data_IF_340367888497
#
_entry.id   IF_340367888497
#
_cell.length_a   1.000
_cell.length_b   1.000
_cell.length_c   1.000
_cell.angle_alpha   90.00
_cell.angle_beta   90.00
_cell.angle_gamma   90.00
#
_symmetry.space_group_name_H-M   'P 1'
#
loop_
_entity.id
_entity.type
_entity.pdbx_description
1 polymer ?
#
# COMPACT_ATOMS: atom_id res chain seq x y z
N UNK A 1 8.15 -4.00 -11.15
CA UNK A 1 8.46 -2.34 -10.98
C UNK A 1 7.76 -1.54 -10.25
N UNK A 2 8.45 -0.64 -9.98
CA UNK A 2 7.80 0.46 -9.17
C UNK A 2 7.12 1.94 -10.54
N UNK A 3 6.37 2.69 -10.37
CA UNK A 3 5.85 3.43 -10.81
C UNK A 3 6.56 4.19 -11.89
N UNK A 4 6.34 3.81 -13.01
CA UNK A 4 7.27 5.46 -14.15
C UNK A 4 6.18 6.61 -14.19
N UNK A 5 5.24 6.57 -14.47
CA UNK A 5 4.36 7.73 -15.18
C UNK A 5 3.96 8.95 -14.24
N UNK A 6 4.38 8.75 -13.27
CA UNK A 6 4.79 10.35 -12.06
C UNK A 6 5.90 9.18 -10.79
N UNK A 7 6.41 11.11 -10.89
CA UNK A 7 7.33 11.03 -9.62
C UNK A 7 7.06 11.40 -8.56
N UNK A 8 6.74 10.33 -7.37
CA UNK A 8 6.36 11.31 -5.63
C UNK A 8 7.24 12.19 -5.24
N UNK A 9 6.78 13.14 -4.36
CA UNK A 9 7.58 13.67 -3.73
C UNK A 9 8.71 12.79 -2.47
N UNK A 10 9.53 13.25 -2.90
CA UNK A 10 10.50 12.70 -1.40
C UNK A 10 9.79 12.70 -0.05
N UNK A 11 9.29 12.29 0.51
CA UNK A 11 9.07 12.38 2.43
C UNK A 11 10.20 12.96 2.82
N UNK A 12 11.74 12.65 2.82
CA UNK A 12 12.25 13.57 3.72
C UNK A 12 13.00 12.43 5.14
N UNK A 13 12.08 11.68 5.36
CA UNK A 13 12.43 10.96 6.57
C UNK A 13 11.71 9.18 6.32
N UNK A 14 11.78 8.11 7.31
CA UNK A 14 11.00 6.94 7.55
C UNK A 14 9.73 7.23 7.72
N UNK A 15 8.48 6.48 6.65
CA UNK A 15 7.64 6.87 7.43
C UNK A 15 7.01 6.58 9.15
N UNK A 16 5.91 7.55 9.46
CA UNK A 16 6.01 7.76 11.01
C UNK A 16 5.16 6.17 11.21
N UNK A 17 4.48 5.36 10.26
CA UNK A 17 3.79 4.37 11.02
C UNK A 17 3.12 4.02 9.63
N UNK A 18 2.13 2.73 9.48
CA UNK A 18 1.44 2.17 8.33
C UNK A 18 -0.06 2.62 8.29
N UNK A 19 -0.57 2.59 7.10
CA UNK A 19 -2.19 2.67 7.34
C UNK A 19 -2.56 1.40 6.28
N UNK A 20 -3.50 0.62 7.47
CA UNK A 20 -3.85 -0.72 6.65
C UNK A 20 -5.13 -0.36 5.71
N UNK A 21 -5.40 -0.52 4.38
CA UNK A 21 -6.27 -0.29 4.04
C UNK A 21 -7.34 -1.73 3.51
N UNK A 22 -8.06 -1.41 2.78
CA UNK A 22 -9.08 -2.54 2.01
C UNK A 22 -9.34 -2.14 0.73
N UNK A 23 -8.76 -2.83 -0.40
CA UNK A 23 -8.57 -1.81 -1.68
C UNK A 23 -10.55 -1.53 -2.44
N UNK A 24 -11.31 -2.09 -2.00
CA UNK A 24 -12.30 -2.54 -2.30
C UNK A 24 -12.66 -3.32 -3.63
N UNK A 25 -11.80 -3.86 -3.76
CA UNK A 25 -11.68 -4.41 -5.11
C UNK A 25 -11.94 -5.98 -5.54
N UNK A 26 -12.47 -6.36 -6.38
CA UNK A 26 -13.00 -7.37 -7.20
C UNK A 26 -12.07 -8.67 -6.95
N UNK A 27 -12.64 -9.76 -7.18
CA UNK A 27 -12.10 -10.80 -6.80
C UNK A 27 -10.65 -11.05 -8.28
N UNK A 28 -10.84 -10.17 -9.23
CA UNK A 28 -9.63 -10.25 -9.85
C UNK A 28 -8.47 -8.92 -9.72
N UNK A 29 -8.55 -7.62 -8.43
CA UNK A 29 -8.29 -7.28 -7.99
C UNK A 29 -6.76 -7.56 -7.52
N UNK A 30 -5.73 -8.22 -8.08
CA UNK A 30 -4.48 -9.11 -7.59
C UNK A 30 -3.65 -7.84 -6.63
N UNK A 31 -2.47 -8.28 -6.31
CA UNK A 31 -1.13 -6.92 -6.41
C UNK A 31 -0.66 -7.12 -7.54
N UNK A 32 -0.81 -8.21 -8.98
CA UNK A 32 -0.50 -8.36 -9.86
C UNK A 32 -1.40 -7.48 -10.69
N UNK A 33 -2.35 -7.69 -10.33
CA UNK A 33 -3.77 -6.85 -11.39
C UNK A 33 -3.29 -5.17 -11.23
N UNK A 34 -2.65 -5.11 -10.00
CA UNK A 34 -2.49 -3.16 -9.37
C UNK A 34 -1.68 -3.21 -10.10
N UNK A 35 -0.28 -4.10 -10.02
CA UNK A 35 0.90 -4.00 -10.79
C UNK A 35 0.58 -3.30 -12.39
N UNK A 36 -0.03 -4.51 -13.24
CA UNK A 36 -0.39 -4.05 -14.34
C UNK A 36 -0.64 -3.02 -15.01
N UNK A 37 -1.84 -2.61 -14.13
CA UNK A 37 -2.13 -1.27 -14.15
C UNK A 37 -1.67 -0.08 -13.79
N UNK A 38 -0.91 0.05 -12.85
CA UNK A 38 -0.28 1.20 -12.45
C UNK A 38 1.29 1.44 -12.84
N UNK A 39 2.09 0.52 -13.22
CA UNK A 39 3.55 0.85 -13.48
C UNK A 39 3.59 1.43 -14.39
N UNK A 40 2.79 2.01 -15.44
CA UNK A 40 2.60 2.55 -16.78
C UNK A 40 1.31 3.52 -16.43
N UNK A 41 0.57 3.83 -15.58
CA UNK A 41 -0.57 4.60 -15.34
C UNK A 41 0.19 6.21 -15.09
N UNK A 42 -0.65 6.85 -16.05
CA UNK A 42 -0.38 8.77 -16.02
C UNK A 42 -1.15 8.81 -14.96
N UNK A 43 -0.54 10.56 -14.89
CA UNK A 43 -0.73 11.32 -13.69
C UNK A 43 -2.41 11.00 -13.60
N UNK A 44 -3.40 10.99 -14.53
CA UNK A 44 -5.44 11.35 -14.26
C UNK A 44 -5.48 9.92 -13.60
N UNK A 45 -4.36 8.75 -13.62
CA UNK A 45 -5.03 7.38 -13.14
C UNK A 45 -4.70 7.74 -11.25
N UNK A 46 -3.23 7.98 -11.31
CA UNK A 46 -2.68 8.59 -10.40
C UNK A 46 -3.35 9.36 -8.79
N UNK A 47 -3.29 10.54 -9.55
CA UNK A 47 -4.28 11.26 -8.84
C UNK A 47 -5.52 11.13 -8.14
N UNK A 48 -6.38 9.62 -8.58
CA UNK A 48 -7.48 9.76 -8.11
C UNK A 48 -7.00 8.90 -6.76
N UNK A 49 -5.90 8.31 -6.62
CA UNK A 49 -5.22 7.72 -5.25
C UNK A 49 -4.53 6.18 -5.58
N UNK A 50 -2.83 6.09 -5.08
CA UNK A 50 -2.33 4.96 -4.94
C UNK A 50 -1.74 5.02 -3.95
N UNK A 51 -1.21 3.76 -3.53
CA UNK A 51 -0.57 3.76 -2.01
C UNK A 51 0.55 3.44 -2.93
N UNK A 52 1.10 2.64 -1.38
CA UNK A 52 2.67 2.42 -1.32
C UNK A 52 2.73 1.16 -1.76
N UNK A 53 2.06 0.10 -1.38
CA UNK A 53 1.92 -1.51 -1.62
C UNK A 53 0.96 -1.99 -1.89
N UNK A 54 0.76 -2.77 -2.83
CA UNK A 54 -0.62 -3.98 -2.62
C UNK A 54 0.05 -5.17 -2.64
N UNK A 55 -0.96 -5.93 -1.98
CA UNK A 55 -0.46 -7.62 -1.33
C UNK A 55 -1.84 -7.73 -1.65
N UNK A 56 -1.57 -9.63 -1.90
CA UNK A 56 -2.63 -10.65 -2.61
C UNK A 56 -2.03 -11.60 -2.46
N UNK A 57 -2.19 -13.03 -1.69
CA UNK A 57 -1.37 -14.08 -1.59
C UNK A 57 -0.01 -13.79 -1.33
N UNK A 58 0.62 -14.61 -1.82
CA UNK A 58 2.48 -14.17 -1.61
C UNK A 58 2.99 -13.23 -2.63
N UNK A 59 2.07 -12.57 -2.94
CA UNK A 59 2.73 -11.30 -3.73
C UNK A 59 2.56 -9.78 -2.50
N UNK A 60 3.93 -9.38 -2.52
CA UNK A 60 3.80 -7.29 -2.12
C UNK A 60 4.17 -6.97 -3.53
N UNK A 61 3.02 -6.41 -3.95
CA UNK A 61 3.53 -5.28 -5.06
C UNK A 61 3.80 -4.15 -4.82
N UNK A 62 5.19 -3.07 -4.56
CA UNK A 62 5.44 -2.15 -3.98
C UNK A 62 5.64 -0.98 -5.31
N UNK A 63 4.34 -0.47 -5.04
CA UNK A 63 3.92 0.51 -6.14
C UNK A 63 4.65 1.75 -6.12
N UNK A 64 5.21 2.28 -5.00
CA UNK A 64 5.74 3.46 -4.47
C UNK A 64 6.77 3.12 -3.23
N UNK A 65 8.03 3.74 -3.73
CA UNK A 65 9.33 3.18 -2.25
C UNK A 65 8.75 4.03 -1.29
N UNK A 66 8.95 3.61 -0.38
CA UNK A 66 8.97 3.72 1.17
C UNK A 66 9.58 5.59 1.50
N UNK A 67 10.45 6.04 0.90
CA UNK A 67 11.18 7.23 0.56
C UNK A 67 10.10 8.50 0.15
N UNK A 68 9.55 8.16 -0.77
CA UNK A 68 8.23 8.82 -1.44
C UNK A 68 7.01 9.25 -0.58
N UNK A 69 6.34 10.23 -0.58
CA UNK A 69 4.62 10.04 -0.53
C UNK A 69 3.78 9.26 -1.87
N UNK A 70 2.75 9.09 -0.83
CA UNK A 70 1.90 8.41 -2.03
C UNK A 70 0.15 9.40 -1.28
N UNK A 71 -0.73 8.93 -2.28
CA UNK A 71 -2.10 9.66 -1.93
C UNK A 71 -3.20 8.45 -1.45
N UNK A 72 -3.86 8.16 -0.35
CA UNK A 72 -4.37 7.05 -0.01
C UNK A 72 -5.25 7.45 0.91
N UNK A 73 -4.93 8.42 1.96
CA UNK A 73 -6.16 8.75 2.93
C UNK A 73 -6.81 10.19 2.48
N UNK A 74 -6.71 11.10 1.89
CA UNK A 74 -7.47 12.14 1.25
C UNK A 74 -6.91 13.36 2.41
N UNK A 75 -5.78 13.14 3.12
CA UNK A 75 -5.18 13.84 4.05
C UNK A 75 -3.84 14.24 3.97
N UNK A 76 -3.63 15.08 3.56
CA UNK A 76 -1.64 16.03 3.37
C UNK A 76 -0.61 15.21 4.71
N UNK A 77 -0.86 15.35 5.93
CA UNK A 77 -0.41 14.86 7.02
C UNK A 77 -0.82 13.27 6.46
N UNK A 78 -1.53 12.35 6.72
CA UNK A 78 -1.63 10.86 5.89
C UNK A 78 -0.87 10.54 5.21
N UNK A 79 -1.09 11.36 3.80
CA UNK A 79 -0.21 10.92 2.69
C UNK A 79 1.45 11.49 2.79
N UNK A 80 1.84 12.53 3.77
CA UNK A 80 3.29 12.38 4.03
C UNK A 80 4.23 11.87 4.62
N UNK A 81 3.12 10.99 6.10
CA UNK A 81 4.15 10.95 6.87
C UNK A 81 3.48 9.26 7.10
N UNK A 82 2.75 8.82 6.66
CA UNK A 82 2.50 7.18 6.91
C UNK A 82 2.68 6.42 5.18
N UNK A 83 2.85 4.92 5.72
CA UNK A 83 3.30 4.35 4.27
C UNK A 83 1.56 3.43 3.94
N UNK A 84 1.22 3.62 2.95
CA UNK A 84 -0.02 2.81 2.54
C UNK A 84 -0.16 2.02 2.54
N UNK A 85 -0.69 0.74 2.59
CA UNK A 85 -0.81 -0.55 2.04
C UNK A 85 -2.09 -1.23 1.91
N UNK A 86 -2.44 -1.66 0.98
CA UNK A 86 -3.60 -2.23 0.25
C UNK A 86 -4.28 -3.30 0.37
N UNK A 87 -4.76 -4.15 1.32
CA UNK A 87 -4.97 -5.44 0.96
C UNK A 87 -5.98 -5.58 0.26
N UNK A 88 -5.94 -6.80 -1.27
CA UNK A 88 -6.43 -6.51 -2.13
C UNK A 88 -7.26 -7.69 -2.29
N UNK A 89 -9.03 -7.42 -2.45
CA UNK A 89 -9.32 -8.34 -3.31
C UNK A 89 -10.94 -8.48 -2.19
N UNK A 90 -10.92 -7.31 -1.50
CA UNK A 90 -11.57 -7.56 0.03
C UNK A 90 -12.89 -7.33 -0.83
N UNK A 91 -13.45 -6.96 -1.52
CA UNK A 91 -15.04 -7.40 -1.87
C UNK A 91 -15.19 -8.53 -2.58
N UNK A 92 -14.94 -8.99 -3.17
CA UNK A 92 -14.15 -10.19 -4.03
C UNK A 92 -13.99 -11.64 -3.38
N UNK A 93 -12.67 -11.46 -2.94
CA UNK A 93 -12.13 -12.69 -2.42
C UNK A 93 -13.39 -13.67 -1.61
N UNK A 94 -12.85 -15.00 -1.41
CA UNK A 94 -13.29 -15.10 -0.25
C UNK A 94 -13.07 -15.42 0.80
N UNK A 95 -13.97 -15.09 2.54
CA UNK A 95 -13.25 -15.04 3.53
C UNK A 95 -11.84 -15.45 3.96
N UNK A 96 -11.62 -16.97 3.59
CA UNK A 96 -10.86 -17.51 3.63
C UNK A 96 -9.38 -17.10 2.87
N UNK A 97 -9.76 -16.61 1.72
CA UNK A 97 -8.82 -16.19 0.86
C UNK A 97 -8.34 -15.01 1.26
N UNK A 98 -9.38 -13.72 1.81
CA UNK A 98 -9.04 -12.59 2.22
C UNK A 98 -8.23 -12.66 3.60
N UNK A 99 -8.98 -13.23 4.55
CA UNK A 99 -7.99 -13.49 5.52
C UNK A 99 -6.13 -13.86 4.92
N UNK A 100 -6.46 -14.28 4.50
CA UNK A 100 -4.87 -15.19 4.12
C UNK A 100 -4.34 -13.68 3.57
N UNK A 101 -4.61 -13.17 2.68
CA UNK A 101 -4.03 -11.53 1.89
C UNK A 101 -3.82 -10.93 3.35
N UNK A 102 -4.99 -11.06 3.89
CA UNK A 102 -4.45 -10.05 5.59
C UNK A 102 -3.64 -10.53 6.18
N UNK A 103 -3.08 -11.68 6.24
CA UNK A 103 -1.92 -12.32 6.94
C UNK A 103 -0.78 -11.71 6.24
N UNK A 104 -0.60 -12.10 4.57
CA UNK A 104 0.65 -11.10 4.21
C UNK A 104 1.19 -10.06 4.51
N UNK A 105 -0.28 -9.31 4.19
CA UNK A 105 -0.19 -7.52 4.73
C UNK A 105 0.41 -7.34 6.30
N UNK A 106 -0.28 -8.32 7.07
CA UNK A 106 0.19 -7.87 8.51
C UNK A 106 1.99 -8.72 8.65
N UNK A 107 2.47 -9.64 8.26
CA UNK A 107 3.89 -9.70 8.01
C UNK A 107 4.73 -8.79 7.15
N UNK A 108 4.00 -7.88 5.91
CA UNK A 108 4.80 -6.98 5.54
C UNK A 108 4.85 -6.43 6.21
N UNK A 109 3.53 -5.58 6.88
CA UNK A 109 3.53 -4.73 7.99
C UNK A 109 4.23 -4.57 9.05
N UNK A 110 5.18 -6.00 9.63
CA UNK A 110 5.99 -6.16 10.57
C UNK A 110 7.12 -5.82 10.56
N UNK A 111 7.32 -6.59 9.32
CA UNK A 111 9.02 -6.13 8.40
C UNK A 111 9.16 -4.75 7.73
N UNK A 112 8.31 -4.29 8.04
CA UNK A 112 8.33 -2.65 7.57
C UNK A 112 8.32 -1.78 8.69
N UNK A 113 7.90 -2.01 9.70
CA UNK A 113 7.76 -1.38 11.08
C UNK A 113 9.11 -2.15 11.78
N UNK A 114 9.61 -3.10 11.65
CA UNK A 114 11.28 -3.53 12.09
C UNK A 114 12.22 -2.46 11.37
N UNK A 115 12.09 -2.69 10.04
CA UNK A 115 13.12 -1.68 9.16
C UNK A 115 13.25 -0.53 9.90
N UNK A 116 12.54 0.35 10.20
CA UNK A 116 12.01 1.81 10.36
C UNK A 116 11.92 2.26 11.77
N UNK A 117 12.47 1.31 12.28
CA UNK A 117 12.65 1.05 14.50
C UNK A 117 10.94 1.25 14.66
N UNK A 118 10.22 0.99 13.94
CA UNK A 118 8.76 1.46 14.98
C UNK A 118 8.41 -0.10 16.08
N UNK A 119 7.34 0.43 17.03
CA UNK A 119 6.80 -0.66 17.29
C UNK A 119 5.03 -0.92 16.54
N UNK A 120 4.69 -2.09 16.89
CA UNK A 120 3.35 -2.25 16.75
C UNK A 120 1.89 -1.91 17.50
N UNK A 121 2.25 -0.67 17.34
CA UNK A 121 0.46 0.08 18.49
C UNK A 121 -0.31 0.76 17.56
N UNK A 122 -1.15 1.43 18.46
CA UNK A 122 -2.18 2.48 18.00
C UNK A 122 -1.84 3.55 17.00
N UNK A 123 -0.30 4.13 17.79
CA UNK A 123 0.29 5.15 17.05
C UNK A 123 0.94 4.99 16.06
N UNK A 124 1.03 3.93 15.38
CA UNK A 124 2.04 3.37 14.17
C UNK A 124 1.23 2.82 13.35
N UNK A 125 0.21 2.07 13.60
CA UNK A 125 -0.83 1.04 13.10
C UNK A 125 -2.02 2.26 12.60
N UNK A 126 -2.37 2.16 11.79
CA UNK A 126 -4.05 3.19 11.57
C UNK A 126 -4.81 2.35 10.54
#
# INVERSE_FOLDING_TARGET
>A
DEIKGYNMDKRGYNPKGIVLHNDAGSAGATAEAYHNGLVNADYNRLERGVAHSYISGNTVYQAIPEGKVAWHVANRAGNHDYYGIEICQSVGATDKQFLANEQSAFQESARMLKKWGLPANRNTVR
#
